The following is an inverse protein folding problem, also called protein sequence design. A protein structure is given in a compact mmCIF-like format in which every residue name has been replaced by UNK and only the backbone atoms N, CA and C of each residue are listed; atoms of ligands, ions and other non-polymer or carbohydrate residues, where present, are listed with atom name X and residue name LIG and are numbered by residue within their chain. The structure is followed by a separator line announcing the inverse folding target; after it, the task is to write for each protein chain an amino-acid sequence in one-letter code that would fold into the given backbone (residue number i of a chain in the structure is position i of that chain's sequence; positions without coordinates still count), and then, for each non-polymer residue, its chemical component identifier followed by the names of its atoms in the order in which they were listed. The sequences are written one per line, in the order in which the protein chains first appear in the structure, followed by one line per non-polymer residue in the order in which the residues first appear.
data_IF_404901922738
#
_entry.id   IF_404901922738
#
_cell.length_a   1.000
_cell.length_b   1.000
_cell.length_c   1.000
_cell.angle_alpha   90.00
_cell.angle_beta   90.00
_cell.angle_gamma   90.00
#
_symmetry.space_group_name_H-M   'P 1'
#
loop_
_entity.id
_entity.type
_entity.pdbx_description
1 polymer ?
#
# COMPACT_ATOMS: atom_id res chain seq x y z
N UNK A 1 21.07 -10.91 -24.67
CA UNK A 1 20.01 -9.59 -24.64
C UNK A 1 19.70 -9.51 -23.56
N UNK A 2 20.21 -8.03 -22.70
CA UNK A 2 19.54 -7.42 -21.29
C UNK A 2 18.65 -6.55 -21.73
N UNK A 3 17.50 -7.39 -21.09
CA UNK A 3 16.44 -6.22 -21.21
C UNK A 3 16.65 -4.75 -20.15
N UNK A 4 16.46 -4.07 -21.35
CA UNK A 4 16.29 -2.93 -20.35
C UNK A 4 15.49 -2.77 -19.57
N UNK A 5 15.25 -3.15 -18.37
CA UNK A 5 14.11 -2.72 -17.55
C UNK A 5 14.04 -1.02 -17.39
N UNK A 6 12.83 -0.40 -17.50
CA UNK A 6 12.41 0.52 -17.44
C UNK A 6 12.00 0.69 -15.44
N UNK A 7 13.45 1.63 -14.35
CA UNK A 7 12.55 1.53 -13.61
C UNK A 7 12.39 3.03 -13.07
N UNK A 8 11.25 2.54 -12.79
CA UNK A 8 10.47 4.54 -12.06
C UNK A 8 10.34 4.29 -10.57
N UNK A 9 11.10 5.01 -10.33
CA UNK A 9 11.11 5.59 -8.59
C UNK A 9 9.60 6.63 -8.36
N UNK A 10 8.94 5.89 -7.29
CA UNK A 10 7.31 6.89 -6.79
C UNK A 10 7.98 6.79 -5.22
N UNK A 11 7.89 8.41 -5.01
CA UNK A 11 8.08 8.20 -3.99
C UNK A 11 6.82 8.92 -3.09
N UNK A 12 5.53 7.78 -3.02
CA UNK A 12 4.23 8.37 -2.82
C UNK A 12 4.02 8.94 -1.57
N UNK A 13 5.04 9.25 -0.13
CA UNK A 13 4.71 9.73 1.12
C UNK A 13 5.78 10.77 0.70
N UNK A 14 6.18 11.66 -0.47
CA UNK A 14 7.33 12.55 -0.23
C UNK A 14 8.58 11.31 0.16
N UNK A 15 9.79 12.74 -0.25
CA UNK A 15 11.39 12.56 -0.50
C UNK A 15 11.69 13.58 0.64
N UNK A 16 12.87 13.49 1.53
CA UNK A 16 13.32 14.13 2.66
C UNK A 16 14.09 15.68 1.53
N UNK A 17 14.65 15.31 0.63
CA UNK A 17 14.94 16.96 0.07
C UNK A 17 14.28 17.93 -0.51
N UNK A 18 12.73 17.09 -0.83
CA UNK A 18 11.83 17.89 -0.60
C UNK A 18 10.70 18.08 0.30
N UNK A 19 10.90 18.72 1.62
CA UNK A 19 9.93 18.43 2.73
C UNK A 19 8.83 18.56 2.83
N UNK A 20 8.33 19.87 1.75
CA UNK A 20 7.05 20.21 1.42
C UNK A 20 5.90 18.97 0.99
N UNK A 21 6.52 18.28 0.09
CA UNK A 21 5.73 16.89 -0.07
C UNK A 21 5.80 16.27 0.67
N UNK A 22 6.01 16.43 1.60
CA UNK A 22 6.18 15.03 2.55
C UNK A 22 4.62 14.76 3.51
N UNK A 23 4.49 13.68 2.73
CA UNK A 23 2.73 12.96 3.42
C UNK A 23 2.73 12.49 4.79
N UNK A 24 3.02 13.50 5.83
CA UNK A 24 2.73 12.66 7.00
C UNK A 24 1.30 12.93 7.72
N UNK A 25 0.51 11.98 7.94
CA UNK A 25 -1.24 12.00 8.34
C UNK A 25 -1.37 10.98 8.84
N UNK A 26 -2.92 10.82 9.11
CA UNK A 26 -3.16 9.34 9.20
C UNK A 26 -4.52 9.34 8.58
N UNK A 27 -5.50 8.53 8.74
CA UNK A 27 -7.05 8.24 8.47
C UNK A 27 -6.69 7.14 7.24
N UNK A 28 -7.86 6.63 6.96
CA UNK A 28 -8.00 5.58 6.86
C UNK A 28 -10.21 5.83 6.22
N UNK A 29 -9.88 6.47 4.95
CA UNK A 29 -11.21 6.57 4.33
C UNK A 29 -12.42 4.99 3.95
N UNK A 30 -11.41 4.32 4.79
CA UNK A 30 -12.34 2.79 4.52
C UNK A 30 -13.08 2.73 6.06
N UNK A 31 -11.82 3.44 6.86
CA UNK A 31 -12.88 2.94 8.26
C UNK A 31 -14.08 3.96 8.45
N UNK A 32 -15.15 2.90 9.27
CA UNK A 32 -16.51 3.16 9.57
C UNK A 32 -16.20 4.89 10.16
N UNK A 33 -15.48 5.22 11.01
CA UNK A 33 -15.66 6.40 11.82
C UNK A 33 -15.17 7.88 10.82
N UNK A 34 -14.55 7.53 9.56
CA UNK A 34 -14.51 8.65 8.70
C UNK A 34 -15.44 9.38 8.03
N UNK A 35 -16.93 8.90 8.20
CA UNK A 35 -17.99 9.72 7.63
C UNK A 35 -18.08 10.35 8.76
N UNK A 36 -17.75 10.14 10.27
CA UNK A 36 -18.25 11.00 11.07
C UNK A 36 -17.49 12.38 11.53
N UNK A 37 -15.98 11.93 10.36
CA UNK A 37 -15.12 13.13 10.66
C UNK A 37 -16.01 14.10 9.54
N UNK A 38 -15.68 13.75 8.40
CA UNK A 38 -17.04 14.52 7.55
C UNK A 38 -18.09 14.87 7.59
N UNK A 39 -18.93 14.57 8.30
CA UNK A 39 -20.50 14.82 9.10
C UNK A 39 -19.78 16.16 10.13
N UNK A 40 -18.62 16.21 10.62
CA UNK A 40 -18.31 17.35 11.35
C UNK A 40 -18.24 18.80 10.16
N UNK A 41 -18.07 18.55 9.44
CA UNK A 41 -17.84 19.83 8.29
C UNK A 41 -16.27 20.87 9.14
N UNK A 42 -15.21 20.13 9.78
CA UNK A 42 -14.48 20.59 10.16
C UNK A 42 -13.01 20.23 9.12
N UNK A 43 -12.26 21.19 8.46
CA UNK A 43 -11.91 20.94 7.43
C UNK A 43 -10.25 20.95 8.06
N UNK A 44 -9.91 21.17 9.50
CA UNK A 44 -8.87 21.12 10.26
C UNK A 44 -8.64 19.79 10.53
N UNK A 45 -10.00 18.88 10.77
CA UNK A 45 -10.06 17.61 11.06
C UNK A 45 -9.88 16.89 9.64
N UNK A 46 -9.73 17.06 8.66
CA UNK A 46 -9.42 16.63 7.65
C UNK A 46 -7.93 16.94 7.14
N UNK A 47 -7.23 17.86 7.59
CA UNK A 47 -6.28 18.48 6.91
C UNK A 47 -4.88 17.74 7.14
N UNK A 48 -4.93 16.38 7.41
CA UNK A 48 -4.24 15.49 8.37
C UNK A 48 -4.32 14.08 8.07
N UNK A 49 -5.50 14.32 6.91
CA UNK A 49 -6.08 12.94 6.33
C UNK A 49 -5.01 12.45 4.92
N UNK A 50 -4.70 11.24 4.92
CA UNK A 50 -3.45 11.05 3.79
C UNK A 50 -4.16 10.95 2.18
N UNK A 51 -5.61 10.81 2.45
CA UNK A 51 -5.97 10.45 0.54
C UNK A 51 -6.35 11.95 0.15
N UNK A 52 -6.56 12.85 1.13
CA UNK A 52 -6.75 14.56 1.39
C UNK A 52 -5.10 14.82 1.10
N UNK A 53 -4.19 14.61 1.32
CA UNK A 53 -2.94 15.05 0.78
C UNK A 53 -2.26 14.43 -0.63
N UNK A 54 -2.65 13.46 -1.06
CA UNK A 54 -2.40 12.50 -2.08
C UNK A 54 -2.55 13.91 -3.37
N UNK A 55 -3.26 14.43 -3.40
CA UNK A 55 -3.66 15.66 -4.12
C UNK A 55 -2.30 16.62 -4.15
N UNK A 56 -2.19 16.89 -3.03
CA UNK A 56 -1.05 17.72 -3.19
C UNK A 56 0.09 17.84 -4.23
N UNK A 57 0.46 16.60 -4.69
CA UNK A 57 1.28 16.24 -5.19
C UNK A 57 1.19 15.75 -6.76
N UNK A 58 1.59 14.93 -7.38
CA UNK A 58 0.94 14.24 -8.76
C UNK A 58 1.28 12.62 -8.03
N UNK A 59 2.28 12.00 -7.59
CA UNK A 59 2.51 11.19 -7.02
C UNK A 59 1.68 9.97 -6.84
N UNK A 60 0.48 10.24 -6.61
CA UNK A 60 -0.60 9.32 -6.10
C UNK A 60 -1.28 8.90 -8.11
N UNK A 61 -1.64 10.13 -8.83
CA UNK A 61 -2.00 10.21 -10.22
C UNK A 61 -0.69 9.18 -10.80
N UNK A 62 0.58 9.58 -10.89
CA UNK A 62 1.74 8.49 -11.34
C UNK A 62 1.18 7.46 -10.95
N UNK A 63 1.52 7.31 -9.97
CA UNK A 63 0.88 5.72 -9.53
C UNK A 63 -0.05 5.00 -9.93
N UNK A 64 -0.96 5.71 -10.51
CA UNK A 64 -2.82 5.24 -11.08
C UNK A 64 -2.42 4.99 -12.67
N UNK A 65 -1.44 5.73 -13.10
CA UNK A 65 -1.14 5.96 -14.46
C UNK A 65 -0.12 4.42 -14.80
N UNK A 66 0.33 4.07 -13.65
CA UNK A 66 1.39 3.02 -14.35
C UNK A 66 0.92 1.77 -13.55
N UNK A 67 -0.55 2.03 -12.47
CA UNK A 67 -1.05 0.62 -12.27
C UNK A 67 -2.57 0.15 -13.38
N UNK A 68 -2.82 1.08 -14.27
CA UNK A 68 -3.85 1.15 -15.48
C UNK A 68 -2.91 0.36 -16.87
N UNK A 69 -1.28 0.41 -16.65
CA UNK A 69 -0.95 0.33 -17.84
C UNK A 69 -0.44 -1.02 -18.09
N UNK A 70 -0.56 -1.92 -17.62
CA UNK A 70 -0.60 -3.26 -17.53
C UNK A 70 -0.75 -4.34 -16.51
N UNK A 71 -1.16 -5.57 -16.35
CA UNK A 71 -1.32 -6.42 -15.18
C UNK A 71 0.22 -6.34 -15.27
N UNK A 72 0.19 -6.24 -13.43
CA UNK A 72 1.48 -6.33 -12.68
C UNK A 72 1.33 -7.17 -11.21
N UNK A 73 2.45 -7.08 -10.56
CA UNK A 73 2.67 -8.01 -9.42
C UNK A 73 3.32 -7.08 -8.06
N UNK A 74 2.83 -7.47 -7.57
CA UNK A 74 3.60 -6.36 -5.95
C UNK A 74 4.57 -7.20 -5.03
N UNK A 75 5.95 -7.04 -5.06
CA UNK A 75 6.16 -7.74 -4.24
C UNK A 75 6.77 -6.73 -3.14
N UNK A 76 6.22 -7.13 -2.01
CA UNK A 76 6.54 -6.06 -0.65
C UNK A 76 7.50 -6.57 0.11
N UNK A 77 8.27 -5.70 0.55
CA UNK A 77 9.70 -6.00 0.23
C UNK A 77 10.18 -4.32 2.04
N UNK A 78 10.36 -4.87 3.23
CA UNK A 78 10.06 -4.24 4.24
C UNK A 78 8.87 -3.40 4.58
N UNK A 79 7.60 -3.33 4.15
CA UNK A 79 6.54 -2.73 4.65
C UNK A 79 5.75 -3.70 5.26
N UNK A 80 5.63 -3.00 6.71
CA UNK A 80 4.22 -3.78 7.61
C UNK A 80 3.14 -4.04 7.30
N UNK A 81 2.28 -3.31 6.00
CA UNK A 81 0.77 -2.80 5.81
C UNK A 81 0.19 -2.83 6.20
N UNK A 82 0.56 -1.49 7.35
CA UNK A 82 -0.42 -1.15 8.98
C UNK A 82 -1.18 -0.56 7.98
N UNK A 83 -2.62 -0.35 8.73
CA UNK A 83 -3.74 0.51 8.17
C UNK A 83 -3.51 2.10 8.19
N UNK A 84 -2.81 2.77 8.71
CA UNK A 84 -1.86 4.09 8.02
C UNK A 84 -2.07 4.08 6.52
N UNK A 85 -1.84 2.80 5.56
CA UNK A 85 -1.78 2.97 3.94
C UNK A 85 -3.00 2.51 3.73
N UNK A 86 -4.01 1.99 4.59
CA UNK A 86 -4.99 1.10 3.99
C UNK A 86 -5.68 1.57 2.64
N UNK A 87 -6.01 2.73 2.62
CA UNK A 87 -6.66 3.33 1.30
C UNK A 87 -5.95 3.13 -0.28
N UNK A 88 -4.46 3.78 0.11
CA UNK A 88 -3.98 3.02 -0.54
C UNK A 88 -3.44 1.87 -0.92
N UNK A 89 -3.07 1.02 0.00
CA UNK A 89 -2.86 -0.61 -0.34
C UNK A 89 -4.06 -1.37 -0.68
N UNK A 90 -5.25 -0.71 -0.54
CA UNK A 90 -6.89 -1.14 -1.09
C UNK A 90 -6.29 -1.11 -2.28
N UNK A 91 -6.15 0.30 -3.10
CA UNK A 91 -6.20 0.71 -4.72
C UNK A 91 -5.91 0.02 -4.93
N UNK A 92 -4.27 -0.84 -4.42
CA UNK A 92 -2.65 -1.36 -5.43
C UNK A 92 -3.36 -2.61 -5.24
N UNK A 93 -3.90 -3.43 -4.14
CA UNK A 93 -3.91 -4.79 -3.90
C UNK A 93 -5.12 -5.52 -4.51
N UNK A 94 -6.56 -4.25 -4.62
CA UNK A 94 -7.90 -4.59 -5.53
C UNK A 94 -7.61 -3.88 -6.67
N UNK A 95 -6.79 -3.75 -6.75
CA UNK A 95 -6.59 -3.32 -8.46
C UNK A 95 -7.11 -4.10 -10.14
N UNK A 96 -7.66 -4.21 -10.71
CA UNK A 96 -7.86 -4.91 -11.81
C UNK A 96 -6.69 -5.89 -12.32
N UNK A 97 -5.58 -4.84 -12.50
CA UNK A 97 -4.30 -5.13 -13.18
C UNK A 97 -3.49 -6.19 -12.09
N UNK A 98 -4.23 -5.93 -11.04
CA UNK A 98 -2.78 -6.73 -9.93
C UNK A 98 -3.15 -8.27 -9.83
N UNK A 99 -1.97 -8.97 -10.33
CA UNK A 99 -2.59 -10.55 -10.58
C UNK A 99 -1.46 -11.09 -9.31
N UNK A 100 -1.04 -10.58 -8.83
CA UNK A 100 -0.81 -11.17 -7.51
C UNK A 100 0.65 -10.76 -6.48
N UNK A 101 0.62 -10.60 -5.07
CA UNK A 101 1.01 -9.94 -4.18
C UNK A 101 2.02 -11.37 -3.31
N UNK A 102 3.12 -10.70 -3.26
CA UNK A 102 4.42 -11.64 -2.45
C UNK A 102 4.57 -10.80 -1.85
N UNK A 103 4.52 -11.47 -0.19
CA UNK A 103 5.57 -10.50 0.71
C UNK A 103 6.85 -11.02 1.09
N UNK A 104 7.72 -10.67 1.01
CA UNK A 104 9.06 -11.04 1.63
C UNK A 104 9.52 -10.83 3.03
N UNK A 105 9.11 -11.78 3.69
CA UNK A 105 9.50 -12.33 5.27
C UNK A 105 11.15 -12.31 6.58
N UNK A 106 11.06 -11.85 7.44
CA UNK A 106 11.90 -11.74 7.90
C UNK A 106 11.91 -13.26 9.07
N UNK A 107 12.98 -13.86 9.04
CA UNK A 107 13.00 -15.04 9.79
C UNK A 107 14.53 -15.03 10.19
N UNK A 108 13.78 -15.35 12.02
CA UNK A 108 15.20 -14.80 13.27
C UNK A 108 15.66 -15.93 13.11
N UNK A 109 16.77 -16.16 13.94
CA UNK A 109 17.81 -17.09 14.36
C UNK A 109 17.24 -18.06 14.91
N UNK A 110 15.95 -17.83 15.78
CA UNK A 110 15.51 -18.82 16.83
C UNK A 110 14.28 -19.92 15.64
N UNK A 111 14.42 -19.20 14.48
CA UNK A 111 13.28 -20.21 13.64
C UNK A 111 12.25 -19.65 13.39
N UNK A 112 11.62 -19.27 14.08
CA UNK A 112 10.35 -18.15 13.90
C UNK A 112 10.45 -16.85 13.06
N UNK A 113 9.52 -16.65 12.34
CA UNK A 113 9.27 -15.64 11.27
C UNK A 113 7.74 -14.79 11.15
N UNK A 114 8.02 -13.40 10.81
CA UNK A 114 6.59 -12.46 10.22
C UNK A 114 5.63 -12.89 9.40
N UNK A 115 5.89 -14.30 9.18
CA UNK A 115 4.99 -14.12 7.65
C UNK A 115 3.48 -14.39 8.00
N UNK A 116 3.44 -14.83 9.35
CA UNK A 116 1.51 -14.74 9.21
C UNK A 116 1.26 -13.15 9.95
N UNK A 117 1.90 -12.89 10.58
CA UNK A 117 1.83 -11.61 11.10
C UNK A 117 1.81 -10.21 9.66
N UNK A 118 2.70 -10.14 8.93
CA UNK A 118 2.48 -9.63 7.64
C UNK A 118 1.31 -10.03 6.77
N UNK A 119 0.84 -11.44 6.60
CA UNK A 119 -0.36 -11.51 5.42
C UNK A 119 -1.65 -11.54 6.63
N UNK A 120 -1.80 -11.40 7.84
CA UNK A 120 -2.77 -10.95 8.93
C UNK A 120 -2.88 -9.12 8.55
N UNK A 121 -2.01 -8.33 8.47
CA UNK A 121 -1.65 -6.86 7.88
C UNK A 121 -2.23 -6.87 6.66
N UNK A 122 -1.79 -7.77 5.78
CA UNK A 122 -2.18 -7.69 4.32
C UNK A 122 -3.89 -7.46 4.30
N UNK A 123 -4.21 -8.74 4.90
CA UNK A 123 -5.29 -8.88 4.76
C UNK A 123 -6.45 -8.23 5.04
N UNK A 124 -6.14 -7.28 5.91
CA UNK A 124 -7.11 -5.84 6.56
C UNK A 124 -6.82 -4.89 5.72
N UNK A 125 -6.48 -4.75 4.61
CA UNK A 125 -6.13 -3.76 3.42
C UNK A 125 -6.94 -4.20 2.27
N UNK A 126 -7.73 -5.10 2.36
CA UNK A 126 -8.90 -5.94 1.38
C UNK A 126 -10.03 -5.68 1.97
N UNK A 127 -11.29 -5.41 0.90
CA UNK A 127 -12.78 -5.50 1.26
C UNK A 127 -13.14 -6.26 0.47
N UNK A 128 -12.67 -6.94 -0.15
CA UNK A 128 -13.11 -8.27 -1.07
C UNK A 128 -11.95 -9.40 -0.73
N UNK A 129 -12.14 -10.41 0.68
CA UNK A 129 -11.61 -11.15 0.98
C UNK A 129 -11.18 -12.53 -0.43
N UNK A 130 -12.55 -12.46 -1.48
CA UNK A 130 -11.67 -13.79 -2.27
C UNK A 130 -10.32 -13.12 -3.11
N UNK A 131 -10.77 -11.80 -3.41
CA UNK A 131 -9.25 -11.19 -3.94
C UNK A 131 -7.95 -11.34 -3.46
N UNK A 132 -8.19 -10.94 -1.99
CA UNK A 132 -7.08 -11.43 -0.99
C UNK A 132 -6.03 -13.07 -1.26
N UNK A 133 -7.27 -14.04 -1.28
CA UNK A 133 -7.13 -15.69 -1.47
C UNK A 133 -6.70 -15.72 -2.47
N UNK A 134 -6.91 -15.44 -3.28
CA UNK A 134 -6.36 -15.17 -5.05
C UNK A 134 -5.76 -14.85 -5.33
N UNK A 135 -5.17 -13.75 -4.50
CA UNK A 135 -3.98 -12.75 -5.19
C UNK A 135 -2.72 -12.87 -4.74
N UNK A 136 -3.05 -13.00 -2.84
CA UNK A 136 -1.83 -13.13 -1.86
C UNK A 136 -1.08 -14.87 -2.09
N UNK A 137 0.17 -14.74 -2.25
CA UNK A 137 1.27 -16.11 -2.81
C UNK A 137 1.57 -16.46 -1.15
N UNK A 138 1.28 -17.69 -1.23
CA UNK A 138 1.46 -18.52 -0.11
C UNK A 138 3.13 -19.09 0.22
N UNK A 139 3.14 -19.17 1.38
CA UNK A 139 4.48 -19.04 2.03
C UNK A 139 5.54 -20.05 1.81
N UNK A 140 5.51 -21.37 0.91
CA UNK A 140 6.41 -21.75 0.56
C UNK A 140 6.59 -20.73 -0.85
N UNK A 141 5.99 -20.10 -1.58
CA UNK A 141 6.49 -19.44 -2.82
C UNK A 141 7.04 -17.99 -2.34
N UNK A 142 6.96 -17.75 -0.90
CA UNK A 142 7.71 -16.65 -0.45
C UNK A 142 8.78 -16.90 -0.25
N UNK A 143 10.12 -15.54 -0.19
CA UNK A 143 11.38 -15.79 0.25
C UNK A 143 11.68 -14.94 1.56
N UNK A 144 12.32 -15.50 2.39
CA UNK A 144 12.87 -14.58 3.52
C UNK A 144 13.85 -13.18 2.66
N UNK A 145 13.64 -12.06 3.08
CA UNK A 145 14.56 -11.02 3.29
C UNK A 145 16.25 -11.44 3.93
#
# INVERSE_FOLDING_TARGET
MYNNFNITHNYIHGELEKPENIIFGYGDELDKSYQSILDMNDNELLRNVKSVKYLETRHYHDLLEFLLAAPFQVLIMGHSCGNSDRTLLNTVFEHENCVSIKPFYHKWEDGSDNYLELVQNISRNFTNMKLFRDRVVNKEQCKTM
#
